data_IF_094858076714
#
_entry.id   IF_094858076714
#
_cell.length_a   1.000
_cell.length_b   1.000
_cell.length_c   1.000
_cell.angle_alpha   90.00
_cell.angle_beta   90.00
_cell.angle_gamma   90.00
#
_symmetry.space_group_name_H-M   'P 1'
#
loop_
_entity.id
_entity.type
_entity.pdbx_description
1 polymer ?
#
# COMPACT_ATOMS: atom_id res chain seq x y z
N UNK A 1 -6.97 7.48 -6.46
CA UNK A 1 -7.60 7.78 -7.73
C UNK A 1 -7.81 9.17 -8.16
N UNK A 2 -9.03 9.81 -7.88
CA UNK A 2 -9.57 11.05 -8.31
C UNK A 2 -8.24 12.40 -7.99
N UNK A 3 -7.89 12.59 -6.81
CA UNK A 3 -7.50 13.36 -6.78
C UNK A 3 -5.80 13.27 -7.12
N UNK A 4 -5.45 12.03 -7.41
CA UNK A 4 -4.25 11.45 -7.95
C UNK A 4 -4.22 12.16 -9.80
N UNK A 5 -5.52 12.26 -10.14
CA UNK A 5 -5.68 12.06 -11.52
C UNK A 5 -5.60 11.29 -12.27
N UNK A 6 -5.37 9.67 -12.24
CA UNK A 6 -5.82 8.40 -12.78
C UNK A 6 -5.41 7.36 -11.65
N UNK A 7 -5.38 6.57 -12.48
CA UNK A 7 -5.02 4.70 -11.38
C UNK A 7 -4.00 4.29 -12.85
N UNK A 8 -2.82 3.90 -11.69
CA UNK A 8 -1.75 3.33 -12.60
C UNK A 8 -2.25 1.81 -13.28
N UNK A 9 -1.64 2.07 -15.02
CA UNK A 9 -2.14 1.34 -15.62
C UNK A 9 -1.18 0.33 -15.77
N UNK A 10 -1.29 -1.37 -14.78
CA UNK A 10 -0.69 -2.28 -14.54
C UNK A 10 -0.11 -3.04 -15.90
N UNK A 11 -1.11 -3.32 -16.92
CA UNK A 11 -1.54 -3.98 -17.79
C UNK A 11 -0.61 -3.27 -19.46
N UNK A 12 0.33 -2.11 -19.21
CA UNK A 12 0.48 -1.13 -19.91
C UNK A 12 2.08 -1.51 -19.07
N UNK A 13 3.28 -1.02 -20.32
CA UNK A 13 4.35 -0.84 -20.66
C UNK A 13 5.05 1.03 -20.57
N UNK A 14 3.39 1.29 -21.18
CA UNK A 14 3.72 3.28 -21.78
C UNK A 14 4.21 3.51 -20.15
N UNK A 15 5.55 4.34 -20.25
CA UNK A 15 6.16 5.71 -19.68
C UNK A 15 5.14 6.26 -19.26
N UNK A 16 4.55 6.99 -17.64
CA UNK A 16 3.80 8.04 -17.83
C UNK A 16 5.01 9.00 -17.07
N UNK A 17 5.13 9.84 -15.91
CA UNK A 17 6.01 10.85 -15.50
C UNK A 17 7.25 10.57 -15.45
N UNK A 18 8.30 10.77 -16.00
CA UNK A 18 9.52 10.24 -16.51
C UNK A 18 10.59 11.80 -15.61
N UNK A 19 11.01 11.10 -13.74
CA UNK A 19 11.35 11.86 -13.10
C UNK A 19 12.86 12.73 -14.02
N UNK A 20 13.26 13.60 -13.93
CA UNK A 20 13.86 15.19 -14.71
C UNK A 20 15.79 14.85 -14.59
N UNK A 21 15.58 13.92 -12.96
CA UNK A 21 17.34 13.57 -12.68
C UNK A 21 17.07 12.15 -12.87
N UNK A 22 16.65 11.30 -13.25
CA UNK A 22 16.22 9.79 -13.02
C UNK A 22 17.56 9.36 -14.23
N UNK A 23 18.06 8.17 -13.81
CA UNK A 23 18.51 7.00 -15.17
C UNK A 23 17.47 7.18 -16.48
N UNK A 24 16.06 6.97 -16.57
CA UNK A 24 15.55 6.80 -17.72
C UNK A 24 15.99 8.16 -18.67
N UNK A 25 15.37 9.61 -17.93
CA UNK A 25 15.96 10.63 -18.59
C UNK A 25 17.13 10.58 -18.91
N UNK A 26 18.13 10.19 -17.97
CA UNK A 26 19.43 10.52 -18.58
C UNK A 26 20.06 9.26 -19.79
N UNK A 27 19.60 8.28 -19.87
CA UNK A 27 18.88 7.59 -21.09
C UNK A 27 18.20 8.15 -22.31
N UNK A 28 17.86 9.33 -22.32
CA UNK A 28 16.87 9.73 -23.23
C UNK A 28 15.56 9.16 -23.07
N UNK A 29 15.12 8.12 -22.44
CA UNK A 29 13.41 8.21 -22.22
C UNK A 29 12.39 8.98 -22.68
N UNK A 30 11.32 9.22 -22.81
CA UNK A 30 10.40 10.21 -22.20
C UNK A 30 8.67 9.75 -21.96
N UNK A 31 7.98 10.49 -21.41
CA UNK A 31 6.62 10.44 -21.01
C UNK A 31 6.06 9.67 -22.36
N UNK A 32 5.47 8.72 -22.35
CA UNK A 32 4.94 8.09 -23.51
C UNK A 32 5.29 7.28 -24.12
N UNK A 33 6.29 6.96 -24.25
CA UNK A 33 7.55 5.87 -24.45
C UNK A 33 7.05 4.60 -24.17
N UNK A 34 6.60 3.60 -25.05
CA UNK A 34 6.03 2.01 -24.61
C UNK A 34 7.40 0.73 -24.84
N UNK A 35 7.32 0.09 -23.45
CA UNK A 35 8.84 -0.66 -23.39
C UNK A 35 8.34 -2.38 -23.61
N UNK A 36 8.85 -2.47 -25.04
CA UNK A 36 8.09 -3.80 -25.30
C UNK A 36 9.35 -4.79 -25.09
N UNK A 37 10.73 -4.51 -24.97
CA UNK A 37 11.03 -5.34 -24.55
C UNK A 37 12.59 -4.84 -23.52
N UNK A 38 13.48 -5.88 -22.13
CA UNK A 38 14.69 -5.61 -21.76
C UNK A 38 15.33 -6.82 -22.16
N UNK A 39 16.51 -6.74 -22.45
CA UNK A 39 17.48 -7.21 -23.11
C UNK A 39 17.28 -8.82 -23.77
N UNK A 40 16.38 -8.38 -24.91
CA UNK A 40 15.47 -9.15 -25.58
C UNK A 40 14.10 -9.79 -25.18
N UNK A 41 14.38 -10.01 -23.54
CA UNK A 41 12.80 -10.47 -23.10
C UNK A 41 11.62 -9.44 -22.86
N UNK A 42 10.57 -10.07 -23.73
CA UNK A 42 9.52 -9.03 -24.37
C UNK A 42 8.58 -8.97 -22.42
N UNK A 43 8.42 -7.96 -22.46
CA UNK A 43 7.60 -7.31 -20.99
C UNK A 43 6.28 -7.21 -21.79
N UNK A 44 5.54 -7.66 -20.81
CA UNK A 44 3.75 -7.27 -20.92
C UNK A 44 2.89 -6.39 -20.31
N UNK A 45 3.71 -6.41 -18.86
CA UNK A 45 3.06 -5.61 -17.86
C UNK A 45 4.22 -4.67 -17.11
N UNK A 46 3.46 -3.27 -16.71
CA UNK A 46 4.57 -2.51 -15.53
C UNK A 46 5.13 -3.44 -14.29
N UNK A 47 4.17 -4.28 -13.76
CA UNK A 47 5.03 -5.35 -12.58
C UNK A 47 6.30 -6.23 -13.06
N UNK A 48 5.55 -6.46 -13.57
CA UNK A 48 6.77 -7.84 -14.85
C UNK A 48 8.67 -6.59 -14.72
N UNK A 49 7.73 -5.13 -15.74
CA UNK A 49 8.99 -4.49 -16.17
C UNK A 49 9.94 -4.40 -14.54
N UNK A 50 9.06 -3.57 -13.73
CA UNK A 50 9.45 -3.07 -12.33
C UNK A 50 9.99 -3.93 -11.58
N UNK A 51 10.08 -5.29 -11.59
CA UNK A 51 10.62 -6.47 -11.04
C UNK A 51 12.18 -6.75 -11.91
N UNK A 52 12.14 -7.15 -13.16
CA UNK A 52 13.21 -7.02 -13.94
C UNK A 52 14.12 -5.57 -14.20
N UNK A 53 13.93 -4.49 -13.76
CA UNK A 53 14.41 -3.24 -12.84
C UNK A 53 15.39 -3.19 -11.77
N UNK A 54 14.44 -3.46 -10.54
CA UNK A 54 14.77 -3.53 -9.34
C UNK A 54 15.79 -4.68 -9.46
N UNK A 55 16.03 -6.07 -9.86
CA UNK A 55 16.90 -6.97 -9.67
C UNK A 55 18.17 -6.02 -10.46
N UNK A 56 18.10 -5.75 -11.17
CA UNK A 56 19.41 -5.26 -12.43
C UNK A 56 19.69 -3.66 -11.89
N UNK A 57 20.30 -3.71 -10.16
CA UNK A 57 21.03 -2.57 -9.69
C UNK A 57 22.11 -1.82 -10.41
N UNK A 58 22.38 -0.79 -11.13
CA UNK A 58 23.92 -0.37 -11.12
C UNK A 58 24.39 -1.36 -12.74
N UNK A 59 23.44 -2.40 -13.30
CA UNK A 59 23.61 -3.09 -14.45
C UNK A 59 23.36 -2.30 -15.53
N UNK A 60 24.00 -2.11 -16.81
CA UNK A 60 23.54 -1.27 -17.99
C UNK A 60 22.36 -2.35 -18.51
N UNK A 61 21.13 -2.26 -18.54
CA UNK A 61 19.80 -2.62 -19.74
C UNK A 61 19.47 -2.03 -20.90
N UNK A 62 19.56 -3.09 -21.44
CA UNK A 62 18.83 -2.53 -23.17
C UNK A 62 17.42 -2.94 -23.27
N UNK A 63 17.03 -1.85 -23.56
CA UNK A 63 15.31 -1.34 -23.68
C UNK A 63 15.00 -1.69 -24.83
N UNK A 64 14.15 -2.08 -25.44
CA UNK A 64 13.58 -1.77 -27.02
C UNK A 64 12.43 -0.88 -26.36
N UNK A 65 11.96 -0.07 -27.13
CA UNK A 65 10.79 1.28 -26.77
C UNK A 65 10.23 1.46 -28.48
N UNK A 66 8.86 1.67 -28.15
CA UNK A 66 8.31 2.11 -29.33
C UNK A 66 7.70 3.65 -29.02
N UNK A 67 8.33 4.47 -29.38
CA UNK A 67 8.08 6.04 -29.52
C UNK A 67 6.70 6.32 -30.60
N UNK A 68 6.03 6.11 -30.58
CA UNK A 68 4.90 6.47 -31.83
C UNK A 68 5.03 5.85 -33.25
N UNK A 69 5.35 6.09 -33.97
CA UNK A 69 5.46 4.94 -35.30
C UNK A 69 6.87 4.15 -35.09
N UNK A 70 8.06 4.70 -34.64
CA UNK A 70 9.32 4.00 -34.28
C UNK A 70 9.66 3.04 -33.12
N UNK A 71 10.53 2.13 -33.45
CA UNK A 71 11.28 1.18 -32.38
C UNK A 71 12.73 1.39 -32.32
N UNK A 72 12.80 2.20 -31.16
CA UNK A 72 14.01 2.20 -30.43
C UNK A 72 14.72 1.17 -29.82
N UNK A 73 16.52 1.05 -29.87
CA UNK A 73 17.17 0.75 -28.91
C UNK A 73 17.44 1.78 -27.76
N UNK A 74 17.44 1.81 -26.43
CA UNK A 74 18.25 2.31 -25.30
C UNK A 74 18.79 2.04 -24.39
N UNK A 75 20.34 2.26 -24.36
CA UNK A 75 20.69 1.65 -23.15
C UNK A 75 20.63 2.24 -22.21
N UNK A 76 19.71 2.00 -20.83
CA UNK A 76 19.59 2.68 -19.83
C UNK A 76 20.03 1.87 -18.36
N UNK A 77 20.63 2.54 -17.59
CA UNK A 77 21.93 1.75 -16.19
C UNK A 77 20.85 2.40 -15.02
N UNK A 78 20.29 1.13 -13.84
CA UNK A 78 19.46 1.57 -13.56
C UNK A 78 19.98 2.14 -11.72
N UNK A 79 19.67 3.38 -11.36
CA UNK A 79 20.32 3.20 -10.21
C UNK A 79 20.12 2.82 -8.93
N UNK A 80 20.83 2.68 -8.36
CA UNK A 80 21.27 1.48 -6.91
C UNK A 80 20.26 2.66 -6.16
N UNK A 81 19.26 2.19 -5.20
CA UNK A 81 18.63 2.68 -4.37
C UNK A 81 18.59 1.96 -3.23
N UNK A 82 18.70 2.34 -1.90
CA UNK A 82 18.36 1.47 -0.50
C UNK A 82 17.38 1.19 -0.18
N UNK A 83 16.58 -0.21 -0.67
CA UNK A 83 14.49 -0.03 0.17
C UNK A 83 14.98 -1.11 1.56
N UNK A 84 14.84 -1.10 2.19
CA UNK A 84 14.75 -1.66 3.36
C UNK A 84 15.61 -2.97 3.46
N UNK A 85 16.97 -2.10 3.69
CA UNK A 85 18.21 -3.06 3.87
C UNK A 85 18.62 -4.33 2.71
N UNK A 86 18.01 -3.51 1.02
CA UNK A 86 18.03 -4.32 -0.23
C UNK A 86 18.29 -3.26 -1.02
N UNK A 87 19.67 -3.65 -2.04
CA UNK A 87 19.79 -2.85 -3.08
C UNK A 87 19.12 -3.27 -4.39
N UNK A 88 18.19 -1.87 -4.57
CA UNK A 88 17.14 -2.26 -5.90
C UNK A 88 17.35 -1.14 -6.66
N UNK A 89 17.91 -1.27 -8.25
CA UNK A 89 17.47 -0.60 -8.97
C UNK A 89 16.31 -0.25 -9.52
N UNK A 90 16.29 1.47 -10.01
CA UNK A 90 15.44 2.27 -10.46
C UNK A 90 15.49 3.32 -11.29
N UNK A 91 14.78 3.46 -12.69
CA UNK A 91 14.61 4.13 -13.23
C UNK A 91 14.05 5.75 -13.48
N UNK A 92 13.46 5.93 -12.25
CA UNK A 92 13.22 6.95 -12.31
C UNK A 92 11.63 7.38 -13.26
N UNK A 93 10.92 6.01 -13.39
CA UNK A 93 9.74 6.29 -14.23
C UNK A 93 8.79 5.62 -13.60
N UNK A 94 7.09 6.54 -13.50
CA UNK A 94 5.96 5.94 -13.62
C UNK A 94 5.11 5.54 -14.18
N UNK A 95 4.12 4.31 -14.27
CA UNK A 95 3.49 3.63 -15.12
C UNK A 95 2.78 4.74 -15.85
N UNK A 96 1.93 4.76 -17.01
CA UNK A 96 1.13 5.74 -17.17
C UNK A 96 -0.32 5.55 -16.14
N UNK A 97 -1.07 6.41 -16.35
CA UNK A 97 -2.43 6.70 -16.26
C UNK A 97 -3.77 6.21 -16.67
N UNK A 98 -4.33 5.66 -16.30
CA UNK A 98 -6.21 5.29 -16.48
C UNK A 98 -6.52 6.47 -15.77
N UNK A 99 -6.99 7.40 -16.83
CA UNK A 99 -7.70 8.35 -16.62
C UNK A 99 -9.04 8.49 -16.64
N UNK A 100 -9.82 7.79 -17.14
CA UNK A 100 -11.35 7.38 -17.17
C UNK A 100 -11.77 7.49 -15.75
N UNK A 101 -13.30 7.80 -15.97
CA UNK A 101 -14.13 8.32 -14.92
C UNK A 101 -14.59 6.90 -13.71
N UNK A 102 -14.76 5.44 -15.05
CA UNK A 102 -14.68 4.23 -14.26
C UNK A 102 -13.06 3.93 -14.00
N UNK A 103 -12.34 4.29 -14.82
CA UNK A 103 -11.18 2.98 -14.21
C UNK A 103 -10.94 3.85 -12.86
N UNK A 104 -10.67 4.77 -12.70
CA UNK A 104 -10.79 6.29 -11.32
C UNK A 104 -11.99 5.04 -10.07
N UNK A 105 -12.64 4.83 -10.91
CA UNK A 105 -13.89 4.24 -9.87
C UNK A 105 -13.58 2.50 -9.28
N UNK A 106 -12.91 1.88 -9.89
CA UNK A 106 -12.69 0.46 -9.82
C UNK A 106 -11.37 0.82 -9.18
N UNK A 107 -10.39 1.45 -9.94
CA UNK A 107 -9.29 1.42 -9.30
C UNK A 107 -9.06 1.54 -7.93
N UNK A 108 -10.25 2.52 -7.24
CA UNK A 108 -10.50 2.47 -6.08
C UNK A 108 -10.88 1.97 -4.93
N UNK A 109 -12.24 0.98 -5.48
CA UNK A 109 -12.32 -0.46 -4.80
C UNK A 109 -10.90 -1.48 -5.39
N UNK A 110 -10.69 -1.63 -6.03
CA UNK A 110 -9.08 -2.66 -6.25
C UNK A 110 -7.81 -2.08 -5.07
N UNK A 111 -7.88 -0.78 -4.84
CA UNK A 111 -6.63 -0.23 -4.03
C UNK A 111 -7.34 -0.72 -2.60
N UNK A 112 -8.62 -0.23 -2.33
CA UNK A 112 -9.11 -0.77 -1.06
C UNK A 112 -8.67 -2.36 -0.79
N UNK A 113 -9.38 -2.82 -1.49
CA UNK A 113 -8.80 -4.31 -1.59
C UNK A 113 -7.69 -5.01 -1.17
N UNK A 114 -6.91 -4.29 -2.00
CA UNK A 114 -5.19 -4.16 -2.10
C UNK A 114 -4.84 -3.60 -0.37
N UNK A 115 -4.96 -3.11 -0.24
CA UNK A 115 -5.14 -2.08 1.58
C UNK A 115 -5.77 -3.38 2.35
N UNK A 116 -6.80 -3.94 2.05
CA UNK A 116 -7.59 -4.81 3.34
C UNK A 116 -7.01 -6.03 3.21
N UNK A 117 -5.79 -6.67 2.24
CA UNK A 117 -5.73 -7.99 2.34
C UNK A 117 -4.12 -7.64 2.88
N UNK A 118 -3.12 -6.29 2.52
CA UNK A 118 -2.01 -6.01 3.36
C UNK A 118 -2.24 -6.00 4.90
N UNK A 119 -3.14 -5.41 5.06
CA UNK A 119 -4.06 -5.14 6.44
C UNK A 119 -3.71 -6.75 7.55
N UNK A 120 -4.43 -7.76 6.56
CA UNK A 120 -4.68 -8.88 7.26
C UNK A 120 -2.75 -9.54 6.94
N UNK A 121 -2.14 -9.76 6.17
CA UNK A 121 -0.52 -9.68 6.12
C UNK A 121 -0.01 -9.48 7.58
N UNK A 122 -0.16 -8.12 7.46
CA UNK A 122 0.68 -7.22 8.51
C UNK A 122 -0.15 -7.74 9.70
N UNK A 123 -1.71 -8.32 10.15
CA UNK A 123 -1.96 -8.80 11.35
C UNK A 123 -1.34 -10.03 11.50
N UNK A 124 -1.42 -10.83 10.34
CA UNK A 124 -0.82 -11.81 10.46
C UNK A 124 1.26 -12.23 10.86
N UNK A 125 1.58 -11.14 9.97
CA UNK A 125 3.08 -10.87 10.85
C UNK A 125 3.13 -10.51 12.54
N UNK A 126 2.08 -9.60 12.82
CA UNK A 126 1.86 -9.19 14.34
C UNK A 126 2.08 -10.04 15.02
N UNK A 127 1.09 -11.35 15.02
CA UNK A 127 0.98 -12.51 15.52
C UNK A 127 1.92 -13.46 15.49
N UNK A 128 2.63 -13.34 14.12
CA UNK A 128 3.72 -14.51 13.76
C UNK A 128 5.55 -13.97 14.45
N UNK A 129 5.25 -12.47 14.19
CA UNK A 129 6.65 -11.65 15.17
C UNK A 129 6.51 -10.30 15.32
N UNK A 130 5.87 -10.75 16.43
CA UNK A 130 5.26 -9.39 17.60
C UNK A 130 6.08 -8.53 17.74
N UNK A 131 6.04 -7.10 17.31
CA UNK A 131 6.67 -6.00 17.86
C UNK A 131 5.73 -5.12 18.23
N UNK A 132 6.00 -4.36 19.56
CA UNK A 132 4.92 -3.31 20.04
C UNK A 132 5.71 -2.21 18.97
N UNK A 133 6.90 -1.92 18.23
CA UNK A 133 7.50 -1.64 17.46
C UNK A 133 6.48 -0.80 15.93
N UNK A 134 5.91 -2.20 15.32
CA UNK A 134 4.93 -2.29 14.42
C UNK A 134 3.62 -1.30 14.67
N UNK A 135 2.95 -1.25 15.94
CA UNK A 135 2.08 -1.01 16.82
C UNK A 135 2.14 1.33 16.39
N UNK A 136 0.68 1.58 15.97
CA UNK A 136 1.20 3.19 16.65
C UNK A 136 -0.56 3.25 17.28
N UNK A 137 -0.30 4.30 18.10
CA UNK A 137 -1.31 4.21 18.96
C UNK A 137 -1.64 5.89 19.15
N UNK A 138 -2.59 6.27 19.96
CA UNK A 138 -3.20 7.80 19.35
C UNK A 138 -1.74 8.88 19.45
N UNK A 139 -0.92 8.63 20.35
CA UNK A 139 0.21 9.29 20.14
C UNK A 139 0.89 9.42 18.57
N UNK A 140 1.10 8.39 18.43
CA UNK A 140 1.79 8.02 16.93
C UNK A 140 1.00 8.90 15.50
N UNK A 141 -0.51 8.99 16.02
CA UNK A 141 -2.07 8.99 15.63
C UNK A 141 -2.03 11.00 15.20
N UNK A 142 -1.57 11.47 16.40
CA UNK A 142 -1.46 12.77 16.69
C UNK A 142 -0.50 13.34 16.11
N UNK A 143 0.52 13.17 16.21
CA UNK A 143 2.18 13.22 15.31
C UNK A 143 1.97 12.98 13.72
N UNK A 144 1.16 12.09 13.38
CA UNK A 144 1.15 12.01 11.54
C UNK A 144 0.42 13.22 11.45
N UNK A 145 -0.94 13.35 12.38
CA UNK A 145 -2.14 14.50 12.05
C UNK A 145 -1.48 15.88 11.75
N UNK A 146 -0.66 16.23 13.16
CA UNK A 146 0.34 17.55 12.90
C UNK A 146 1.06 17.72 12.28
N UNK A 147 1.41 16.64 10.97
CA UNK A 147 2.70 16.48 9.72
C UNK A 147 1.41 17.04 8.39
N UNK A 148 0.43 16.53 9.21
CA UNK A 148 -0.45 16.33 7.53
C UNK A 148 -1.33 17.48 7.55
N UNK A 149 -1.30 18.16 9.17
CA UNK A 149 -1.80 19.84 8.84
C UNK A 149 -0.43 20.66 8.40
N UNK A 150 0.51 20.69 8.99
CA UNK A 150 1.53 21.51 8.59
C UNK A 150 1.47 21.43 6.97
N UNK A 151 1.52 20.31 6.07
CA UNK A 151 1.54 20.08 4.63
C UNK A 151 0.05 20.51 3.92
N UNK A 152 -0.46 20.96 4.70
CA UNK A 152 -1.85 21.47 4.52
C UNK A 152 -3.29 20.25 4.01
N UNK A 153 -4.45 20.90 3.57
CA UNK A 153 -5.83 20.43 3.75
C UNK A 153 -5.58 19.03 2.78
N UNK A 154 -5.08 19.25 1.73
CA UNK A 154 -5.26 17.73 0.77
C UNK A 154 -4.44 16.72 1.58
N UNK A 155 -3.24 17.42 2.22
CA UNK A 155 -2.65 15.80 2.79
C UNK A 155 -3.09 15.19 4.35
N UNK A 156 -4.13 16.29 4.84
CA UNK A 156 -4.82 16.30 5.61
C UNK A 156 -6.31 15.54 5.24
N UNK A 157 -6.75 15.71 4.15
CA UNK A 157 -7.57 14.78 3.57
C UNK A 157 -7.00 13.28 3.24
N UNK A 158 -6.09 13.53 2.63
CA UNK A 158 -5.23 11.88 2.44
C UNK A 158 -4.90 11.15 3.50
N UNK A 159 -4.58 11.31 5.38
CA UNK A 159 -4.11 11.28 5.77
C UNK A 159 -6.19 10.76 6.87
N UNK A 160 -7.04 11.23 6.40
CA UNK A 160 -8.19 11.26 6.84
C UNK A 160 -8.52 9.87 6.07
N UNK A 161 -8.85 10.04 5.15
CA UNK A 161 -8.90 8.43 3.97
C UNK A 161 -8.48 7.58 4.59
N UNK A 162 -6.62 7.86 4.61
CA UNK A 162 -6.10 6.58 5.05
C UNK A 162 -6.44 5.98 6.18
N UNK A 163 -6.74 6.78 7.84
CA UNK A 163 -6.89 6.23 9.05
C UNK A 163 -8.73 5.55 8.39
N UNK A 164 -9.66 6.10 7.62
CA UNK A 164 -10.86 5.50 7.46
C UNK A 164 -11.33 4.38 7.39
N UNK A 165 -10.46 4.50 6.12
CA UNK A 165 -10.12 2.83 5.47
C UNK A 165 -9.24 1.50 6.49
N UNK A 166 -8.44 2.32 6.88
CA UNK A 166 -7.60 1.71 7.90
C UNK A 166 -9.09 1.01 9.26
N UNK A 167 -9.41 2.20 9.90
CA UNK A 167 -10.03 1.94 10.58
C UNK A 167 -11.53 0.50 10.35
N UNK A 168 -12.31 1.01 9.35
CA UNK A 168 -13.30 0.36 8.29
C UNK A 168 -12.85 -1.09 8.05
N UNK A 169 -11.33 -1.50 8.23
CA UNK A 169 -10.95 -2.98 7.47
C UNK A 169 -10.70 -3.18 9.11
N UNK A 170 -9.65 -2.40 9.89
CA UNK A 170 -9.95 -2.90 11.13
C UNK A 170 -11.27 -3.43 11.91
N UNK A 171 -12.24 -2.84 11.60
CA UNK A 171 -13.35 -2.82 12.54
C UNK A 171 -13.95 -4.14 12.05
N UNK A 172 -13.75 -4.40 10.93
CA UNK A 172 -14.80 -6.01 10.75
C UNK A 172 -13.86 -7.07 10.68
N UNK A 173 -12.75 -7.16 10.98
CA UNK A 173 -11.92 -8.24 11.88
C UNK A 173 -12.47 -8.87 12.49
N UNK A 174 -12.23 -10.69 13.04
CA UNK A 174 -13.20 -10.99 13.84
C UNK A 174 -12.38 -10.89 15.49
N UNK A 175 -12.02 -9.68 15.36
CA UNK A 175 -11.88 -9.34 16.89
C UNK A 175 -13.17 -8.72 17.99
N UNK A 176 -13.33 -9.69 19.39
CA UNK A 176 -14.22 -9.61 20.04
C UNK A 176 -14.20 -8.13 20.75
N UNK A 177 -14.90 -7.14 20.77
CA UNK A 177 -15.29 -5.99 21.34
C UNK A 177 -15.16 -4.75 19.44
N UNK A 178 -15.10 -5.25 18.76
CA UNK A 178 -15.22 -4.38 17.59
C UNK A 178 -16.35 -5.33 16.79
N UNK A 179 -16.95 -4.42 15.43
CA UNK A 179 -18.30 -4.75 14.92
C UNK A 179 -18.14 -5.93 14.03
N UNK A 180 -17.15 -6.77 13.28
CA UNK A 180 -16.50 -7.87 12.77
C UNK A 180 -16.45 -9.30 13.87
N UNK A 181 -16.43 -9.11 15.45
CA UNK A 181 -16.36 -10.06 16.53
C UNK A 181 -17.65 -10.42 16.46
N UNK A 182 -18.40 -9.36 16.34
CA UNK A 182 -20.40 -9.53 16.73
C UNK A 182 -20.24 -10.60 14.53
N UNK A 183 -20.17 -10.50 13.68
CA UNK A 183 -20.33 -10.67 12.87
C UNK A 183 -20.03 -12.24 12.69
N UNK A 184 -18.73 -12.58 13.76
CA UNK A 184 -18.33 -14.13 13.38
C UNK A 184 -19.06 -14.65 14.49
N UNK A 185 -19.37 -14.27 15.19
CA UNK A 185 -20.53 -14.88 16.66
C UNK A 185 -21.83 -15.48 15.88
N UNK A 186 -22.27 -13.88 14.86
CA UNK A 186 -23.45 -14.48 13.91
C UNK A 186 -23.16 -15.68 13.00
N UNK A 187 -22.01 -15.55 12.42
CA UNK A 187 -21.42 -16.62 11.03
C UNK A 187 -21.27 -18.17 12.18
N UNK A 188 -20.67 -17.55 13.50
CA UNK A 188 -20.73 -19.15 14.09
C UNK A 188 -22.10 -19.33 14.19
N UNK A 189 -23.20 -18.87 14.78
CA UNK A 189 -24.62 -19.24 15.36
C UNK A 189 -25.21 -19.57 14.00
N UNK A 190 -25.16 -18.94 12.80
CA UNK A 190 -25.92 -19.78 11.28
C UNK A 190 -25.15 -21.42 11.58
N UNK A 191 -23.85 -21.02 11.57
CA UNK A 191 -23.57 -22.57 10.67
C UNK A 191 -23.92 -23.66 12.51
N UNK A 192 -24.04 -22.85 13.70
CA UNK A 192 -24.46 -24.15 14.48
C UNK A 192 -25.62 -24.23 14.77
N UNK A 193 -26.11 -23.28 13.82
CA UNK A 193 -28.47 -23.50 13.97
C UNK A 193 -28.99 -22.99 15.12
N UNK A 194 -28.33 -22.50 16.24
CA UNK A 194 -28.53 -21.88 17.51
C UNK A 194 -27.78 -20.74 18.29
N UNK A 195 -28.62 -19.93 18.81
CA UNK A 195 -28.20 -18.65 18.99
C UNK A 195 -27.14 -18.72 20.40
N UNK A 196 -26.34 -18.00 20.72
CA UNK A 196 -25.31 -17.90 21.44
C UNK A 196 -26.09 -17.21 22.59
N UNK A 197 -25.69 -17.74 23.77
CA UNK A 197 -26.68 -16.83 25.26
C UNK A 197 -25.81 -15.78 25.03
N UNK A 198 -27.00 -14.47 25.34
CA UNK A 198 -26.69 -12.93 25.84
C UNK A 198 -25.36 -12.73 26.43
N UNK A 199 -26.05 -13.12 27.50
CA UNK A 199 -24.78 -13.11 29.01
C UNK A 199 -23.14 -13.55 27.97
N UNK A 200 -23.02 -14.95 27.24
CA UNK A 200 -21.53 -15.19 26.53
C UNK A 200 -21.48 -14.05 25.76
N UNK A 201 -21.90 -13.35 24.91
CA UNK A 201 -21.65 -12.77 23.87
C UNK A 201 -20.82 -11.12 24.41
N UNK A 202 -22.28 -10.87 25.85
CA UNK A 202 -21.71 -10.05 26.23
C UNK A 202 -20.19 -10.17 27.12
N UNK A 203 -20.31 -11.26 27.60
CA UNK A 203 -18.71 -11.55 27.97
C UNK A 203 -17.27 -11.72 27.18
N UNK A 204 -17.77 -12.22 26.14
CA UNK A 204 -16.55 -12.24 25.09
C UNK A 204 -16.62 -10.56 24.41
N UNK A 205 -17.39 -9.92 23.97
CA UNK A 205 -17.22 -8.28 23.86
C UNK A 205 -16.45 -7.95 25.13
N UNK A 206 -16.92 -7.91 26.10
CA UNK A 206 -16.53 -7.10 27.45
C UNK A 206 -15.07 -7.51 27.58
N UNK A 207 -14.23 -8.82 27.37
CA UNK A 207 -13.14 -9.23 27.54
C UNK A 207 -12.13 -8.71 26.09
N UNK A 208 -13.17 -8.70 25.27
CA UNK A 208 -12.48 -8.30 23.62
C UNK A 208 -12.13 -7.00 23.75
N UNK A 209 -12.93 -5.59 24.58
CA UNK A 209 -13.06 -4.45 24.65
C UNK A 209 -11.48 -4.39 26.05
N UNK A 210 -11.86 -4.94 26.91
CA UNK A 210 -10.71 -5.11 28.00
C UNK A 210 -9.17 -5.14 27.26
N UNK A 211 -9.02 -6.27 26.50
CA UNK A 211 -7.89 -6.58 26.04
C UNK A 211 -7.22 -5.47 24.90
N UNK A 212 -8.67 -4.83 23.93
CA UNK A 212 -8.00 -3.87 23.31
C UNK A 212 -7.48 -2.88 24.00
N UNK A 213 -8.10 -2.19 25.00
CA UNK A 213 -7.99 -1.37 25.98
C UNK A 213 -6.50 -1.14 26.42
N UNK A 214 -5.80 -2.55 27.04
CA UNK A 214 -4.77 -2.69 27.10
C UNK A 214 -4.04 -2.62 26.55
N UNK A 215 -4.12 -3.16 25.14
CA UNK A 215 -3.31 -2.86 24.01
C UNK A 215 -3.38 -1.28 23.82
N UNK A 216 -4.29 -0.67 23.70
CA UNK A 216 -4.14 0.57 23.78
C UNK A 216 -3.20 1.16 24.75
N UNK A 217 -3.41 0.93 25.86
CA UNK A 217 -2.36 1.60 26.60
C UNK A 217 -0.74 1.21 26.69
N UNK A 218 -0.62 0.06 26.73
CA UNK A 218 0.88 -0.64 25.92
C UNK A 218 1.38 0.20 24.79
N UNK A 219 0.68 0.00 23.30
CA UNK A 219 1.49 1.06 22.40
C UNK A 219 1.40 2.49 22.59
N UNK A 220 -0.05 2.95 23.43
CA UNK A 220 0.75 4.15 23.65
C UNK A 220 1.43 4.93 24.79
N UNK A 221 2.02 3.91 25.76
CA UNK A 221 3.61 3.97 26.70
C UNK A 221 5.09 3.84 25.55
N UNK A 222 4.39 2.91 24.44
CA UNK A 222 5.30 2.79 23.78
C UNK A 222 5.57 3.79 22.93
N UNK A 223 4.56 4.20 22.16
CA UNK A 223 4.74 5.86 21.18
C UNK A 223 5.64 6.87 22.07
N UNK A 224 4.75 6.86 23.61
CA UNK A 224 5.74 7.79 24.05
C UNK A 224 6.81 7.36 24.43
N UNK A 225 7.31 6.09 24.91
CA UNK A 225 8.72 6.23 24.94
C UNK A 225 9.91 6.52 23.80
N UNK A 226 9.14 6.03 22.46
CA UNK A 226 9.71 6.26 21.44
C UNK A 226 9.90 7.92 20.27
N UNK A 227 9.39 8.62 20.95
CA UNK A 227 8.94 9.83 20.61
C UNK A 227 9.47 11.28 21.69
N UNK A 228 9.44 11.04 22.97
CA UNK A 228 9.97 11.53 23.96
C UNK A 228 11.54 11.51 24.74
N UNK A 229 11.60 10.01 24.46
CA UNK A 229 13.26 9.64 25.17
C UNK A 229 13.69 8.75 24.23
#
# INVERSE_FOLDING_TARGET
MFLQGGVPNEDSTVLGEVAPDGAAASAGLQSGDEIVSIDEEQTSSWPELQRVVQQHPEEELTLEVERGDQTLQVEATPESVDNQDQQVGQLGVQASLNTGFWDKLIGGVERSWDTFVQILVALQTLVTNFSLDQLGGPVAIFELSNQAAQQGVITSLLLTAMISVNLGIVNLLPIPGLDGGKLLLNIVEAVRGKPISEEKEGLITLVGFGLLMLLMVLVTWNDIQRFFF
#
